data_IF_053062146565
#
_entry.id   IF_053062146565
#
_cell.length_a   1.000
_cell.length_b   1.000
_cell.length_c   1.000
_cell.angle_alpha   90.00
_cell.angle_beta   90.00
_cell.angle_gamma   90.00
#
_symmetry.space_group_name_H-M   'P 1'
#
loop_
_entity.id
_entity.type
_entity.pdbx_description
1 polymer ?
#
# COMPACT_ATOMS: atom_id res chain seq x y z
N UNK A 1 6.48 39.24 46.71
CA UNK A 1 7.02 39.48 45.64
C UNK A 1 6.08 38.89 44.67
N UNK A 2 5.73 39.52 42.92
CA UNK A 2 4.43 39.42 42.77
C UNK A 2 4.36 38.22 41.17
N UNK A 3 3.16 37.86 41.72
CA UNK A 3 2.88 36.62 40.63
C UNK A 3 2.00 37.87 39.39
N UNK A 4 2.32 37.93 38.31
CA UNK A 4 1.87 38.31 37.25
C UNK A 4 0.34 37.48 37.37
N UNK A 5 -0.60 38.48 37.39
CA UNK A 5 -2.07 38.36 36.73
C UNK A 5 -2.10 38.77 35.09
N UNK A 6 -2.54 37.78 34.37
CA UNK A 6 -3.04 38.66 33.01
C UNK A 6 -4.22 38.68 32.68
N UNK A 7 -5.11 39.34 32.82
CA UNK A 7 -6.71 39.67 32.66
C UNK A 7 -6.81 39.34 30.62
N UNK A 8 -7.74 39.21 30.38
CA UNK A 8 -8.74 38.69 29.66
C UNK A 8 -9.17 40.33 28.87
N UNK A 9 -9.22 40.80 28.28
CA UNK A 9 -10.15 40.77 27.20
C UNK A 9 -9.66 41.29 25.63
N UNK A 10 -10.22 40.21 24.81
CA UNK A 10 -10.19 40.41 23.45
C UNK A 10 -11.00 38.54 23.02
N UNK A 11 -11.90 38.33 23.42
CA UNK A 11 -12.76 37.70 23.28
C UNK A 11 -14.12 38.08 22.39
N UNK A 12 -14.37 38.73 21.91
CA UNK A 12 -15.31 39.87 20.70
C UNK A 12 -14.83 40.57 20.11
N UNK A 13 -14.65 39.81 18.34
CA UNK A 13 -15.07 40.17 17.43
C UNK A 13 -14.74 39.41 16.05
N UNK A 14 -14.97 38.15 16.44
CA UNK A 14 -15.05 37.05 15.45
C UNK A 14 -16.17 36.05 15.42
N UNK A 15 -17.74 37.05 15.63
CA UNK A 15 -18.63 36.14 15.46
C UNK A 15 -19.77 36.83 14.95
N UNK A 16 -19.42 36.85 12.98
CA UNK A 16 -20.41 37.63 12.22
C UNK A 16 -19.56 38.01 10.97
N UNK A 17 -19.90 36.62 10.29
CA UNK A 17 -19.84 36.61 8.85
C UNK A 17 -19.69 34.96 8.07
N UNK A 18 -20.35 34.42 8.63
CA UNK A 18 -20.94 33.19 7.59
C UNK A 18 -22.72 33.79 7.73
N UNK A 19 -22.58 34.29 6.69
CA UNK A 19 -24.18 33.90 6.10
C UNK A 19 -23.96 33.88 4.35
N UNK A 20 -23.47 33.36 3.23
CA UNK A 20 -23.43 33.06 2.06
C UNK A 20 -22.98 31.49 1.62
N UNK A 21 -23.89 31.01 0.73
CA UNK A 21 -23.34 29.54 0.45
C UNK A 21 -22.76 29.64 -0.70
N UNK A 22 -21.86 30.14 -1.03
CA UNK A 22 -20.79 30.00 -2.50
C UNK A 22 -19.08 30.31 -1.83
N UNK A 23 -18.60 29.05 -1.39
CA UNK A 23 -16.93 28.72 -1.32
C UNK A 23 -16.84 27.73 -0.87
N UNK A 24 -17.27 26.75 -1.87
CA UNK A 24 -16.63 25.16 -1.68
C UNK A 24 -15.64 25.45 -2.81
N UNK A 25 -14.44 25.58 -2.70
CA UNK A 25 -13.70 25.16 -3.86
C UNK A 25 -11.92 25.36 -3.86
N UNK A 26 -10.99 25.12 -3.72
CA UNK A 26 -9.67 25.76 -3.41
C UNK A 26 -9.20 25.80 -2.02
N UNK A 27 -8.04 24.80 -1.46
CA UNK A 27 -7.29 25.09 -0.59
C UNK A 27 -6.62 23.88 0.24
N UNK A 28 -5.78 23.22 0.34
CA UNK A 28 -4.56 22.22 1.33
C UNK A 28 -3.60 23.09 1.23
N UNK A 29 -3.02 22.26 2.42
CA UNK A 29 -1.89 22.80 2.83
C UNK A 29 -1.22 23.93 4.37
N UNK A 30 -1.84 24.15 5.04
CA UNK A 30 -0.97 25.33 6.23
C UNK A 30 -1.60 24.69 7.22
N UNK A 31 -0.49 24.33 8.86
CA UNK A 31 0.13 24.36 9.44
C UNK A 31 1.12 23.42 10.51
N UNK A 32 2.07 24.28 10.65
CA UNK A 32 3.59 23.08 11.28
C UNK A 32 4.13 24.13 12.49
N UNK A 33 4.23 23.81 13.84
CA UNK A 33 5.07 24.58 14.81
C UNK A 33 4.23 23.74 15.58
N UNK A 34 4.78 22.56 16.72
CA UNK A 34 6.41 22.64 16.97
C UNK A 34 7.22 21.76 18.19
N UNK A 35 8.29 21.05 17.38
CA UNK A 35 8.90 20.52 18.75
C UNK A 35 9.85 20.98 19.54
N UNK A 36 9.95 20.62 20.67
CA UNK A 36 10.88 20.80 21.55
C UNK A 36 11.70 20.76 21.16
N UNK A 37 13.33 21.22 21.46
CA UNK A 37 14.56 20.37 21.54
C UNK A 37 14.96 20.14 22.93
N UNK A 38 14.79 19.15 23.41
CA UNK A 38 16.05 18.29 24.30
C UNK A 38 17.47 17.94 24.25
N UNK A 39 18.15 18.54 24.85
CA UNK A 39 19.55 18.14 24.77
C UNK A 39 19.92 17.23 25.37
N UNK A 40 20.74 16.43 24.89
CA UNK A 40 21.42 15.46 26.01
C UNK A 40 22.60 15.83 26.77
N UNK A 41 22.45 15.74 27.94
CA UNK A 41 23.82 15.87 28.73
C UNK A 41 24.61 15.47 28.44
N UNK A 42 26.27 15.88 28.51
CA UNK A 42 27.58 15.34 28.07
C UNK A 42 27.85 15.19 30.03
N UNK A 43 28.01 13.71 30.22
CA UNK A 43 29.11 13.20 31.19
C UNK A 43 29.91 11.88 30.50
N UNK A 44 31.08 12.05 29.87
CA UNK A 44 31.50 11.20 29.76
C UNK A 44 33.30 10.72 30.93
N UNK A 45 32.98 9.88 31.28
CA UNK A 45 34.10 9.20 32.36
C UNK A 45 34.46 8.21 31.66
N UNK A 46 35.55 8.28 31.14
CA UNK A 46 36.53 7.24 30.58
C UNK A 46 36.44 6.04 31.89
N UNK A 47 36.96 5.14 31.58
CA UNK A 47 37.90 3.67 32.21
C UNK A 47 37.80 2.29 31.44
N UNK A 48 38.93 2.25 31.21
CA UNK A 48 39.46 0.88 29.62
C UNK A 48 39.11 -0.19 30.74
N UNK A 49 39.99 -1.80 30.12
CA UNK A 49 39.56 -2.73 31.26
C UNK A 49 40.23 -3.98 31.72
N UNK A 50 39.66 -4.69 32.40
CA UNK A 50 40.65 -5.68 32.50
C UNK A 50 40.06 -6.77 32.17
N UNK A 51 41.17 -8.10 31.73
CA UNK A 51 40.46 -9.46 31.44
C UNK A 51 40.48 -10.29 32.51
N UNK A 52 40.47 -11.72 31.79
CA UNK A 52 40.82 -12.75 32.45
C UNK A 52 39.44 -13.35 33.45
N UNK A 53 39.47 -14.60 33.58
CA UNK A 53 38.37 -15.65 34.00
C UNK A 53 37.48 -16.73 33.24
N UNK A 54 38.08 -17.48 32.67
CA UNK A 54 37.59 -19.18 32.29
C UNK A 54 36.95 -19.95 33.56
N UNK A 55 35.62 -19.76 33.63
CA UNK A 55 35.31 -21.54 34.11
C UNK A 55 34.00 -22.13 32.90
N UNK A 56 33.97 -23.44 33.22
CA UNK A 56 32.18 -24.19 32.36
C UNK A 56 31.76 -24.86 33.66
N UNK A 57 30.80 -24.87 33.44
CA UNK A 57 29.83 -25.74 34.54
C UNK A 57 28.78 -26.11 34.24
N UNK A 58 28.49 -27.23 33.38
CA UNK A 58 26.94 -28.34 33.18
C UNK A 58 25.80 -27.84 34.60
N UNK A 59 24.53 -27.94 33.42
CA UNK A 59 23.21 -29.06 34.31
C UNK A 59 22.39 -28.69 35.30
N UNK A 60 21.23 -29.24 34.70
CA UNK A 60 20.26 -29.69 35.76
C UNK A 60 19.26 -28.75 35.64
N UNK A 61 17.82 -29.32 35.27
CA UNK A 61 16.11 -28.63 35.52
C UNK A 61 16.33 -29.84 37.36
N UNK A 62 15.60 -28.96 37.33
CA UNK A 62 14.62 -29.76 38.87
C UNK A 62 13.18 -28.82 38.76
N UNK A 63 11.97 -29.70 38.42
CA UNK A 63 10.68 -29.54 38.84
C UNK A 63 10.08 -28.85 39.91
N UNK A 64 9.05 -28.08 40.32
CA UNK A 64 8.19 -28.24 40.67
C UNK A 64 7.96 -27.70 42.12
N UNK A 65 7.32 -26.80 43.04
CA UNK A 65 6.19 -27.55 44.15
C UNK A 65 5.37 -25.72 44.14
N UNK A 66 3.99 -25.85 43.92
CA UNK A 66 2.98 -25.27 44.25
C UNK A 66 2.79 -25.45 46.13
N UNK A 67 2.05 -24.86 47.00
CA UNK A 67 0.85 -24.86 47.64
C UNK A 67 -0.60 -24.01 47.36
N UNK A 68 -1.35 -25.02 47.20
CA UNK A 68 -2.77 -24.46 46.88
C UNK A 68 -3.36 -23.29 47.87
N UNK A 69 -4.19 -22.64 47.47
CA UNK A 69 -5.42 -22.02 48.20
C UNK A 69 -6.97 -22.19 47.87
N UNK A 70 -7.54 -23.09 47.95
CA UNK A 70 -9.06 -23.36 47.87
C UNK A 70 -10.04 -21.77 48.13
N UNK A 71 -10.58 -21.58 47.07
CA UNK A 71 -12.19 -21.05 47.39
C UNK A 71 -13.22 -21.45 46.25
N UNK A 72 -14.10 -21.79 46.80
CA UNK A 72 -15.41 -22.42 46.30
C UNK A 72 -16.62 -21.25 45.72
N UNK A 73 -17.09 -21.99 44.45
CA UNK A 73 -18.17 -20.98 44.27
C UNK A 73 -18.47 -21.39 42.46
N UNK A 74 -19.98 -22.36 42.48
CA UNK A 74 -20.87 -22.39 41.81
C UNK A 74 -20.07 -23.16 39.74
N UNK A 75 -20.67 -23.69 39.39
CA UNK A 75 -20.89 -24.66 38.42
C UNK A 75 -21.79 -24.06 37.33
N UNK A 76 -20.93 -23.81 35.83
CA UNK A 76 -21.79 -23.88 34.80
C UNK A 76 -21.03 -24.58 33.77
N UNK A 77 -21.85 -25.60 32.95
CA UNK A 77 -21.55 -26.48 32.67
C UNK A 77 -20.71 -26.59 31.01
N UNK A 78 -19.17 -26.47 31.11
CA UNK A 78 -18.49 -25.90 29.84
C UNK A 78 -18.40 -27.23 28.68
N UNK A 79 -19.79 -26.99 27.75
CA UNK A 79 -19.44 -27.63 26.78
C UNK A 79 -18.81 -27.37 25.98
N UNK A 80 -17.86 -28.30 24.76
CA UNK A 80 -16.97 -28.28 24.29
C UNK A 80 -17.41 -26.66 23.16
N UNK A 81 -16.37 -25.69 23.08
CA UNK A 81 -16.56 -24.95 22.57
C UNK A 81 -16.60 -24.89 21.03
N UNK A 82 -18.04 -24.35 20.00
CA UNK A 82 -18.15 -24.28 19.19
C UNK A 82 -16.91 -24.25 18.24
N UNK A 83 -16.97 -25.36 17.15
CA UNK A 83 -15.10 -24.69 16.45
C UNK A 83 -15.45 -23.37 15.68
N UNK A 84 -14.27 -22.30 15.95
CA UNK A 84 -14.52 -21.40 15.00
C UNK A 84 -14.90 -21.60 13.50
N UNK A 85 -16.13 -21.12 13.69
CA UNK A 85 -16.54 -21.27 11.74
C UNK A 85 -16.03 -20.26 11.51
N UNK A 86 -15.78 -20.76 9.70
CA UNK A 86 -14.90 -20.25 8.63
C UNK A 86 -16.27 -19.24 8.46
N UNK A 87 -15.98 -17.78 8.39
CA UNK A 87 -16.86 -16.43 8.32
C UNK A 87 -17.11 -17.14 6.88
N UNK A 88 -18.50 -17.39 6.17
CA UNK A 88 -18.88 -17.30 5.03
C UNK A 88 -18.21 -16.27 4.32
N UNK A 89 -17.36 -16.27 3.39
CA UNK A 89 -17.07 -15.36 2.46
C UNK A 89 -18.41 -14.38 1.73
N UNK A 90 -18.70 -13.49 1.98
CA UNK A 90 -19.64 -13.00 1.74
C UNK A 90 -20.37 -13.52 0.02
N UNK A 91 -21.95 -13.78 0.08
CA UNK A 91 -21.73 -14.31 -1.25
C UNK A 91 -21.78 -13.90 -2.50
N UNK A 92 -21.30 -12.34 -2.72
CA UNK A 92 -21.13 -12.05 -4.05
C UNK A 92 -19.55 -11.99 -4.01
N UNK A 93 -18.79 -12.34 -2.84
CA UNK A 93 -16.56 -12.79 -3.33
C UNK A 93 -16.76 -14.11 -3.90
N UNK A 94 -17.95 -15.21 -3.41
CA UNK A 94 -18.46 -16.53 -4.01
C UNK A 94 -18.75 -16.26 -5.67
N UNK A 95 -19.39 -15.39 -5.65
CA UNK A 95 -19.96 -15.50 -6.66
C UNK A 95 -18.96 -14.70 -7.64
N UNK A 96 -17.86 -14.17 -7.43
CA UNK A 96 -16.99 -13.34 -8.37
C UNK A 96 -15.61 -14.68 -8.37
N UNK A 97 -15.48 -15.34 -7.37
CA UNK A 97 -14.19 -16.75 -7.72
C UNK A 97 -14.84 -17.83 -8.79
N UNK A 98 -15.92 -17.23 -8.83
CA UNK A 98 -16.73 -18.71 -9.59
C UNK A 98 -16.94 -17.98 -10.89
N UNK A 99 -16.58 -16.89 -11.07
CA UNK A 99 -16.77 -16.21 -12.20
C UNK A 99 -15.69 -16.85 -13.08
N UNK A 100 -16.10 -17.34 -14.80
CA UNK A 100 -15.17 -18.00 -15.72
C UNK A 100 -14.14 -16.78 -16.56
N UNK A 101 -12.92 -16.90 -17.03
CA UNK A 101 -12.43 -15.61 -17.46
C UNK A 101 -13.21 -15.40 -18.71
N UNK A 102 -14.22 -15.41 -19.43
CA UNK A 102 -14.99 -14.76 -20.48
C UNK A 102 -15.64 -13.84 -20.30
N UNK A 103 -16.36 -13.87 -18.72
CA UNK A 103 -17.25 -13.40 -18.00
C UNK A 103 -16.57 -11.71 -18.07
N UNK A 104 -15.19 -11.34 -18.39
CA UNK A 104 -15.09 -9.84 -18.67
C UNK A 104 -14.08 -10.25 -20.17
N UNK A 105 -14.03 -8.50 -20.21
CA UNK A 105 -13.26 -8.82 -21.81
C UNK A 105 -12.72 -7.22 -21.70
N UNK A 106 -11.18 -7.41 -21.40
CA UNK A 106 -10.13 -6.09 -21.41
C UNK A 106 -9.95 -5.76 -23.19
N UNK A 107 -10.33 -4.31 -23.26
CA UNK A 107 -10.02 -4.26 -24.81
C UNK A 107 -8.85 -2.76 -25.33
N UNK A 108 -7.80 -2.86 -25.96
CA UNK A 108 -6.96 -1.45 -26.17
C UNK A 108 -6.00 -1.95 -25.17
N UNK A 109 -5.07 -0.58 -25.22
CA UNK A 109 -4.13 -0.56 -24.35
C UNK A 109 -4.19 0.36 -22.69
N UNK A 110 -3.86 0.14 -21.57
CA UNK A 110 -3.89 0.47 -20.10
C UNK A 110 -4.40 1.77 -20.22
N UNK A 111 -4.03 3.10 -21.42
CA UNK A 111 -4.35 4.25 -21.55
C UNK A 111 -5.09 4.68 -22.84
N UNK A 112 -5.82 3.88 -23.55
CA UNK A 112 -6.78 3.85 -24.36
C UNK A 112 -7.46 2.26 -24.36
N UNK A 113 -7.97 2.43 -23.54
CA UNK A 113 -8.78 0.90 -23.47
C UNK A 113 -10.08 0.84 -23.01
N UNK A 114 -10.81 -0.27 -23.06
CA UNK A 114 -12.29 -0.35 -22.50
C UNK A 114 -12.52 -1.65 -22.23
N UNK A 115 -13.29 -1.68 -20.84
CA UNK A 115 -13.61 -2.93 -20.27
C UNK A 115 -15.55 -3.35 -20.80
N UNK A 116 -15.71 -4.64 -20.80
CA UNK A 116 -16.98 -5.52 -21.21
C UNK A 116 -17.22 -6.34 -19.61
N UNK A 117 -18.28 -6.45 -19.19
CA UNK A 117 -18.38 -7.54 -18.82
C UNK A 117 -17.67 -7.44 -17.18
N UNK A 118 -17.01 -6.14 -17.09
CA UNK A 118 -16.47 -5.71 -15.63
C UNK A 118 -16.70 -5.96 -14.37
N UNK A 119 -15.97 -6.75 -13.67
CA UNK A 119 -16.36 -7.28 -12.03
C UNK A 119 -16.12 -6.26 -11.50
N UNK A 120 -16.93 -5.89 -10.19
CA UNK A 120 -16.92 -5.35 -9.53
C UNK A 120 -15.67 -5.85 -8.25
N UNK A 121 -14.60 -5.21 -7.68
CA UNK A 121 -13.98 -5.80 -6.50
C UNK A 121 -14.86 -5.28 -5.78
N UNK A 122 -15.26 -6.48 -4.51
CA UNK A 122 -15.96 -6.27 -3.27
C UNK A 122 -16.04 -4.98 -2.36
N UNK A 123 -16.85 -4.33 -1.87
CA UNK A 123 -16.27 -3.17 -0.86
C UNK A 123 -15.87 -4.03 0.56
N UNK A 124 -16.12 -4.95 0.51
CA UNK A 124 -15.36 -5.78 1.58
C UNK A 124 -15.30 -7.18 1.18
N UNK A 125 -13.70 -7.84 1.71
CA UNK A 125 -14.19 -9.35 1.40
C UNK A 125 -12.98 -9.63 3.02
N UNK A 126 -12.50 -10.92 3.02
CA UNK A 126 -11.72 -11.66 3.66
C UNK A 126 -10.09 -10.92 3.42
N UNK A 127 -9.74 -10.49 4.57
CA UNK A 127 -8.22 -10.18 4.21
C UNK A 127 -8.06 -9.05 2.76
N UNK A 128 -8.86 -8.28 2.93
CA UNK A 128 -8.99 -6.80 2.04
C UNK A 128 -10.33 -6.27 1.80
N UNK A 129 -10.17 -4.79 1.57
CA UNK A 129 -11.55 -3.88 1.10
C UNK A 129 -11.09 -2.98 0.14
N UNK A 130 -12.26 -2.67 -0.65
CA UNK A 130 -12.36 -1.21 -1.57
C UNK A 130 -12.16 0.13 -0.42
N UNK A 131 -11.42 1.15 -0.69
CA UNK A 131 -10.86 2.07 0.14
C UNK A 131 -12.19 3.25 -0.07
N UNK A 132 -12.86 3.49 1.30
CA UNK A 132 -14.33 3.72 1.43
C UNK A 132 -13.99 5.28 0.84
N UNK A 133 -12.68 5.70 0.86
CA UNK A 133 -12.54 7.32 0.39
C UNK A 133 -12.14 7.17 -0.97
N UNK A 134 -12.18 6.68 -2.17
CA UNK A 134 -12.10 6.18 -3.29
C UNK A 134 -13.82 6.69 -4.12
N UNK A 135 -13.78 6.49 -5.50
CA UNK A 135 -15.16 6.68 -6.61
C UNK A 135 -15.54 5.29 -6.50
N UNK A 136 -16.15 4.67 -5.77
CA UNK A 136 -16.59 3.15 -6.21
C UNK A 136 -17.16 2.77 -7.55
N UNK A 137 -17.24 3.80 -8.40
CA UNK A 137 -17.38 3.13 -9.66
C UNK A 137 -16.03 3.12 -10.53
N UNK A 138 -15.27 3.30 -9.70
CA UNK A 138 -13.63 2.88 -10.04
C UNK A 138 -13.42 1.62 -9.39
N UNK A 139 -14.24 0.67 -9.45
CA UNK A 139 -13.74 -0.66 -8.46
C UNK A 139 -13.98 -2.03 -9.20
N UNK A 140 -14.05 -1.57 -10.62
CA UNK A 140 -14.11 -2.66 -11.71
C UNK A 140 -12.98 -3.61 -12.50
N UNK A 141 -12.65 -4.37 -12.70
CA UNK A 141 -11.63 -5.05 -13.20
C UNK A 141 -11.96 -6.23 -14.15
N UNK A 142 -11.31 -6.81 -14.45
CA UNK A 142 -11.23 -8.07 -15.03
C UNK A 142 -11.26 -9.15 -14.48
N UNK A 143 -11.85 -10.48 -14.74
CA UNK A 143 -12.26 -11.33 -13.85
C UNK A 143 -10.75 -11.76 -13.25
N UNK A 144 -9.81 -12.10 -13.89
CA UNK A 144 -8.26 -12.25 -13.18
C UNK A 144 -8.07 -11.42 -12.37
N UNK A 145 -7.91 -10.02 -12.73
CA UNK A 145 -7.78 -9.17 -11.64
C UNK A 145 -7.85 -8.82 -10.56
N UNK A 146 -9.55 -8.96 -10.36
CA UNK A 146 -10.26 -9.22 -8.91
C UNK A 146 -9.97 -10.35 -7.89
N UNK A 147 -10.42 -11.73 -8.82
CA UNK A 147 -9.75 -12.85 -8.24
C UNK A 147 -8.40 -12.99 -7.75
N UNK A 148 -7.50 -12.46 -8.26
CA UNK A 148 -5.64 -12.35 -8.11
C UNK A 148 -6.12 -11.75 -6.70
N UNK A 149 -6.59 -10.36 -6.82
CA UNK A 149 -6.49 -9.37 -5.63
C UNK A 149 -7.38 -10.00 -3.85
N UNK A 150 -8.15 -10.80 -4.47
CA UNK A 150 -9.26 -11.56 -3.51
C UNK A 150 -8.45 -12.75 -2.61
N UNK A 151 -7.60 -13.05 -3.76
CA UNK A 151 -6.93 -14.72 -3.29
C UNK A 151 -5.37 -14.28 -2.34
N UNK A 152 -5.18 -13.45 -3.16
CA UNK A 152 -3.62 -12.35 -2.47
C UNK A 152 -4.00 -11.66 -0.80
N UNK A 153 -5.24 -11.01 -1.19
CA UNK A 153 -5.79 -10.47 0.51
C UNK A 153 -5.95 -11.97 1.39
N UNK A 154 -6.69 -12.44 1.23
CA UNK A 154 -7.17 -14.09 2.11
C UNK A 154 -5.82 -14.31 2.27
N UNK A 155 -4.94 -14.71 1.61
CA UNK A 155 -3.78 -15.15 1.50
C UNK A 155 -2.82 -14.39 2.89
N UNK A 156 -2.49 -13.48 2.76
CA UNK A 156 -1.84 -12.79 3.38
C UNK A 156 -2.58 -12.86 5.07
N UNK A 157 -3.77 -12.18 5.22
CA UNK A 157 -4.92 -12.45 6.15
C UNK A 157 -4.63 -13.89 7.02
N UNK A 158 -4.65 -15.24 6.27
CA UNK A 158 -4.75 -16.00 6.72
C UNK A 158 -3.50 -16.41 7.45
N UNK A 159 -2.35 -15.56 6.87
CA UNK A 159 -1.11 -15.92 7.59
C UNK A 159 -0.40 -15.08 8.19
N UNK A 160 -1.09 -13.96 8.50
CA UNK A 160 -0.18 -12.75 9.26
C UNK A 160 -1.42 -11.47 9.60
N UNK A 161 -3.10 -11.91 9.32
CA UNK A 161 -3.73 -11.04 9.46
C UNK A 161 -3.29 -9.83 8.41
N UNK A 162 -4.78 -9.12 9.12
CA UNK A 162 -4.55 -7.37 8.51
C UNK A 162 -5.31 -7.76 7.33
N UNK A 163 -5.50 -6.51 6.74
CA UNK A 163 -6.23 -6.25 5.03
C UNK A 163 -5.41 -5.41 4.56
N UNK A 164 -5.74 -5.91 2.83
CA UNK A 164 -5.23 -5.57 1.69
C UNK A 164 -6.59 -4.30 1.64
N UNK A 165 -5.55 -3.46 1.36
CA UNK A 165 -6.63 -1.81 1.17
C UNK A 165 -6.43 -1.74 -0.62
N UNK A 166 -7.65 -1.88 -1.33
CA UNK A 166 -7.85 -1.82 -2.44
C UNK A 166 -8.50 -0.30 -3.44
N UNK A 167 -7.58 0.87 -3.62
CA UNK A 167 -7.81 2.08 -4.35
C UNK A 167 -8.04 0.94 -6.00
N UNK A 168 -7.83 2.52 -6.62
CA UNK A 168 -8.67 2.68 -8.17
C UNK A 168 -8.55 0.92 -8.94
N UNK A 169 -9.31 0.54 -9.52
CA UNK A 169 -9.43 -0.01 -10.29
C UNK A 169 -9.92 0.33 -11.60
N UNK A 170 -10.91 0.07 -12.94
CA UNK A 170 -11.31 0.89 -14.14
C UNK A 170 -12.66 1.39 -12.81
N UNK A 171 -13.21 2.01 -14.74
CA UNK A 171 -14.96 1.97 -14.37
C UNK A 171 -15.23 0.92 -14.72
N UNK A 172 -16.41 0.62 -14.63
CA UNK A 172 -17.54 -0.26 -14.81
C UNK A 172 -17.44 -0.77 -16.78
N UNK A 173 -17.25 0.18 -17.45
CA UNK A 173 -16.90 0.25 -19.08
C UNK A 173 -15.46 0.46 -19.34
N UNK A 174 -14.26 0.86 -18.22
CA UNK A 174 -12.99 1.15 -18.91
C UNK A 174 -12.84 2.44 -19.18
N UNK A 175 -12.68 3.29 -19.61
CA UNK A 175 -11.94 4.31 -20.04
C UNK A 175 -11.09 5.39 -18.77
N UNK A 176 -11.11 6.74 -19.73
CA UNK A 176 -10.60 7.67 -19.08
C UNK A 176 -11.03 8.05 -17.54
N UNK A 177 -10.12 8.05 -16.73
CA UNK A 177 -9.98 8.26 -14.71
C UNK A 177 -9.65 9.67 -14.41
N UNK A 178 -10.40 10.82 -14.00
CA UNK A 178 -9.58 11.77 -13.90
C UNK A 178 -8.50 11.65 -12.71
N UNK A 179 -7.32 12.29 -12.89
CA UNK A 179 -6.08 11.71 -12.09
C UNK A 179 -5.09 10.83 -12.14
N UNK A 180 -5.93 9.75 -13.40
CA UNK A 180 -5.15 8.58 -13.73
C UNK A 180 -4.29 8.89 -15.39
N UNK A 181 -3.58 7.76 -15.41
CA UNK A 181 -2.73 8.32 -16.70
C UNK A 181 -3.16 6.40 -17.22
N UNK A 182 -3.75 5.71 -17.21
CA UNK A 182 -3.88 4.46 -17.33
C UNK A 182 -5.50 3.87 -16.60
N UNK A 183 -5.67 2.37 -16.32
CA UNK A 183 -6.99 2.07 -15.77
C UNK A 183 -7.84 2.19 -16.48
N UNK A 184 -7.44 2.03 -18.13
CA UNK A 184 -8.82 2.07 -19.01
C UNK A 184 -9.21 1.01 -19.23
N UNK A 185 -8.49 0.02 -18.97
CA UNK A 185 -8.70 -1.11 -19.73
C UNK A 185 -9.22 -2.81 -18.41
N UNK A 186 -9.21 -2.31 -17.64
CA UNK A 186 -9.36 -3.15 -16.33
C UNK A 186 -8.28 -4.13 -15.89
N UNK A 187 -7.20 -4.11 -16.27
CA UNK A 187 -6.15 -4.78 -15.72
C UNK A 187 -5.12 -4.17 -14.30
N UNK A 188 -5.35 -3.00 -14.43
CA UNK A 188 -4.55 -2.04 -13.24
C UNK A 188 -5.09 -1.49 -12.49
N UNK A 189 -4.33 -2.01 -11.39
CA UNK A 189 -4.99 -1.62 -9.87
C UNK A 189 -4.10 -0.42 -8.95
N UNK A 190 -4.61 0.44 -8.42
CA UNK A 190 -3.68 0.76 -6.74
C UNK A 190 -3.63 0.01 -5.60
N UNK A 191 -3.04 -0.83 -5.06
CA UNK A 191 -3.34 -1.01 -3.65
C UNK A 191 -2.14 -0.17 -2.42
N UNK A 192 -3.26 -0.43 -1.66
CA UNK A 192 -1.89 0.58 -0.51
C UNK A 192 -1.08 -0.17 -0.08
N UNK A 193 0.12 -0.44 0.48
CA UNK A 193 1.26 -0.76 1.23
C UNK A 193 0.56 -1.39 2.68
N UNK A 194 0.69 -2.69 3.34
CA UNK A 194 0.41 -2.83 4.67
C UNK A 194 1.40 -2.02 5.36
N UNK A 195 0.95 -1.54 6.36
CA UNK A 195 1.39 -0.04 7.43
C UNK A 195 1.55 -0.56 9.18
N UNK A 196 2.50 -0.20 9.76
CA UNK A 196 2.56 -0.58 11.06
C UNK A 196 2.53 1.06 11.59
N UNK A 197 1.70 1.20 12.63
CA UNK A 197 2.35 2.61 13.44
C UNK A 197 3.89 2.52 13.92
N UNK A 198 4.37 3.68 14.67
CA UNK A 198 5.50 3.70 15.49
C UNK A 198 6.25 2.47 16.40
N UNK A 199 5.12 2.24 17.17
CA UNK A 199 5.13 1.17 17.84
C UNK A 199 5.21 -0.31 17.37
N UNK A 200 5.40 -0.73 15.98
CA UNK A 200 5.02 -1.45 15.40
C UNK A 200 3.42 -2.70 15.35
N UNK A 201 2.55 -1.95 15.59
CA UNK A 201 1.31 -2.63 15.30
C UNK A 201 0.48 -2.28 14.15
N UNK A 202 0.06 -3.36 13.58
CA UNK A 202 -0.68 -3.10 12.19
C UNK A 202 -1.63 -2.57 12.19
N UNK A 203 -1.83 -1.48 11.21
CA UNK A 203 -2.70 -0.57 10.74
C UNK A 203 -3.56 -0.51 9.30
N UNK A 204 -4.52 -0.29 9.10
CA UNK A 204 -4.86 0.16 7.56
C UNK A 204 -4.08 1.34 7.11
N UNK A 205 -3.76 1.44 6.34
CA UNK A 205 -2.78 2.25 5.39
C UNK A 205 -3.94 2.87 4.92
N UNK A 206 -3.67 4.47 5.13
CA UNK A 206 -3.68 5.73 4.27
C UNK A 206 -3.40 5.81 3.04
N UNK A 207 -2.38 5.58 2.36
CA UNK A 207 -1.38 5.60 1.55
C UNK A 207 -0.43 7.02 1.81
N UNK A 208 0.25 7.00 3.26
CA UNK A 208 1.29 7.95 3.28
C UNK A 208 2.06 7.48 2.61
N UNK A 209 3.13 8.48 1.90
CA UNK A 209 4.16 8.40 1.47
C UNK A 209 5.29 8.18 1.86
N UNK A 210 6.42 7.15 1.32
CA UNK A 210 7.32 6.23 2.51
C UNK A 210 8.95 6.64 2.22
N UNK A 211 9.75 7.57 2.85
CA UNK A 211 10.68 7.67 3.22
C UNK A 211 11.97 6.63 2.72
N UNK A 212 13.11 6.94 2.26
CA UNK A 212 14.26 6.09 2.26
C UNK A 212 14.21 5.05 3.34
N UNK A 213 13.67 5.12 4.36
CA UNK A 213 13.52 4.41 5.58
C UNK A 213 12.63 3.36 5.37
N UNK A 214 11.29 3.93 4.77
CA UNK A 214 10.09 3.34 4.66
C UNK A 214 8.77 3.70 5.90
N UNK A 215 9.58 4.83 6.25
CA UNK A 215 8.66 5.87 7.03
C UNK A 215 7.64 6.83 6.71
N UNK A 216 6.69 7.23 7.04
CA UNK A 216 6.06 8.01 6.73
C UNK A 216 5.12 8.91 7.92
N UNK A 217 4.15 9.47 7.60
CA UNK A 217 3.24 10.34 8.30
C UNK A 217 1.58 10.02 8.12
N UNK A 218 0.41 9.38 8.46
CA UNK A 218 -0.62 9.99 8.49
C UNK A 218 -0.83 11.05 9.19
N UNK A 219 -0.77 11.79 8.05
CA UNK A 219 -1.89 13.22 8.61
C UNK A 219 -3.16 13.16 8.64
N UNK A 220 -4.09 13.01 9.72
CA UNK A 220 -5.23 13.45 9.81
C UNK A 220 -5.69 14.32 9.22
N UNK A 221 -5.92 15.18 10.59
CA UNK A 221 -6.35 16.62 10.10
C UNK A 221 -4.89 17.43 9.91
N UNK A 222 -4.59 17.87 8.92
CA UNK A 222 -3.53 18.64 8.16
C UNK A 222 -3.50 20.13 9.10
N UNK A 223 -4.02 20.63 9.64
CA UNK A 223 -4.32 21.56 10.70
C UNK A 223 -3.79 21.24 12.53
N UNK A 224 -4.28 20.12 13.08
CA UNK A 224 -3.75 19.59 14.01
C UNK A 224 -2.80 18.67 14.33
N UNK A 225 -1.83 19.35 14.35
CA UNK A 225 -0.04 18.39 15.03
C UNK A 225 -0.45 17.57 16.16
N UNK A 226 -1.02 17.26 16.79
CA UNK A 226 -1.66 16.32 18.14
C UNK A 226 -2.28 15.06 16.98
N UNK A 227 -2.84 15.05 15.73
CA UNK A 227 -3.63 13.91 15.61
C UNK A 227 -2.75 12.81 14.25
N UNK A 228 -1.85 13.37 14.18
CA UNK A 228 -0.09 13.13 13.09
C UNK A 228 0.46 11.71 13.86
N UNK A 229 -0.21 10.44 12.87
CA UNK A 229 0.39 9.06 13.19
C UNK A 229 1.40 8.95 12.58
N UNK A 230 3.11 8.73 13.23
CA UNK A 230 3.69 8.28 12.42
C UNK A 230 3.41 6.43 12.01
N UNK A 231 3.84 6.18 10.57
CA UNK A 231 3.15 5.34 9.86
C UNK A 231 5.38 4.41 9.63
N UNK A 232 5.36 3.34 9.67
CA UNK A 232 6.05 2.26 8.84
C UNK A 232 5.71 1.55 7.94
N UNK A 233 6.75 1.02 6.82
CA UNK A 233 6.35 -0.21 6.23
C UNK A 233 6.14 -1.20 7.22
N UNK A 234 4.77 -2.36 6.76
CA UNK A 234 4.89 -3.76 7.38
C UNK A 234 5.37 -4.63 5.89
N UNK A 235 6.64 -4.36 6.01
CA UNK A 235 7.35 -5.33 4.67
C UNK A 235 7.03 -7.02 5.02
N UNK A 236 6.82 -7.25 6.02
CA UNK A 236 6.36 -8.83 5.82
C UNK A 236 5.33 -8.92 5.19
N UNK A 237 3.82 -8.15 6.10
CA UNK A 237 2.72 -8.69 4.84
C UNK A 237 2.86 -8.03 3.63
N UNK A 238 3.60 -6.67 3.51
CA UNK A 238 3.89 -6.08 2.46
C UNK A 238 4.12 -7.38 1.30
N UNK A 239 5.31 -8.00 1.29
CA UNK A 239 6.11 -8.85 0.70
C UNK A 239 5.32 -10.30 0.77
N UNK A 240 4.86 -10.65 1.69
CA UNK A 240 3.49 -11.95 1.98
C UNK A 240 2.50 -11.67 0.68
N UNK A 241 1.83 -10.30 0.30
CA UNK A 241 1.54 -9.87 -1.03
C UNK A 241 1.93 -10.19 -1.88
N UNK A 242 2.98 -9.70 -2.63
CA UNK A 242 3.61 -9.74 -3.46
C UNK A 242 4.05 -11.24 -3.43
N UNK A 243 4.18 -11.92 -2.71
CA UNK A 243 4.68 -13.54 -2.97
C UNK A 243 3.32 -14.15 -3.31
N UNK A 244 2.18 -13.86 -2.54
CA UNK A 244 0.71 -14.48 -3.04
C UNK A 244 1.05 -14.35 -4.29
N UNK A 245 0.33 -13.30 -4.50
CA UNK A 245 0.35 -12.32 -5.82
C UNK A 245 1.09 -12.96 -7.28
N UNK A 246 2.82 -13.22 -6.63
CA UNK A 246 3.11 -13.55 -8.14
C UNK A 246 3.21 -15.15 -7.94
N UNK A 247 3.06 -16.17 -7.05
CA UNK A 247 3.44 -17.12 -7.19
C UNK A 247 1.37 -17.91 -7.62
N UNK A 248 0.56 -17.17 -7.46
CA UNK A 248 -0.96 -17.44 -8.14
C UNK A 248 -0.72 -17.75 -10.11
N UNK A 249 -0.89 -18.60 -10.49
CA UNK A 249 -0.85 -19.27 -11.58
C UNK A 249 -1.22 -18.33 -12.79
N UNK A 250 -2.76 -17.25 -12.14
CA UNK A 250 -3.84 -17.12 -13.13
C UNK A 250 -3.55 -15.70 -13.34
N UNK A 251 -2.78 -15.37 -12.12
CA UNK A 251 -2.32 -13.78 -11.84
C UNK A 251 -0.73 -13.22 -12.92
N UNK A 252 -1.41 -12.77 -13.94
CA UNK A 252 -0.28 -13.16 -14.79
C UNK A 252 0.18 -11.29 -14.70
N UNK A 253 0.85 -11.06 -13.60
CA UNK A 253 1.20 -9.42 -13.50
C UNK A 253 2.50 -9.11 -14.50
N UNK A 254 2.41 -8.13 -14.83
CA UNK A 254 3.07 -6.99 -15.98
C UNK A 254 3.47 -6.51 -15.93
N UNK A 255 3.43 -5.42 -14.39
CA UNK A 255 3.64 -4.29 -14.14
C UNK A 255 3.49 -4.26 -12.41
N UNK A 256 4.64 -3.99 -11.51
CA UNK A 256 4.33 -3.31 -10.03
C UNK A 256 5.02 -2.22 -9.92
N UNK A 257 4.22 -1.48 -10.30
CA UNK A 257 5.01 0.46 -10.44
C UNK A 257 5.28 0.45 -8.76
N UNK A 258 6.19 0.91 -8.18
CA UNK A 258 7.12 1.36 -6.59
C UNK A 258 8.05 1.93 -6.44
N UNK A 259 8.47 2.59 -5.59
CA UNK A 259 9.46 3.06 -5.59
C UNK A 259 10.49 2.44 -5.19
N UNK A 260 11.83 2.89 -5.76
CA UNK A 260 13.24 2.22 -5.50
C UNK A 260 13.67 1.73 -4.27
N UNK A 261 13.21 2.41 -3.94
CA UNK A 261 13.92 2.40 -1.98
C UNK A 261 13.23 1.31 -1.82
N UNK A 262 11.63 1.16 -1.75
CA UNK A 262 10.62 0.00 -0.81
C UNK A 262 10.96 -1.48 -1.60
N UNK A 263 11.18 -1.03 -3.52
CA UNK A 263 11.52 -2.24 -3.87
C UNK A 263 12.68 -2.87 -3.75
N UNK A 264 13.90 -2.75 -3.32
CA UNK A 264 14.80 -2.54 -2.67
C UNK A 264 14.42 -3.13 -1.43
N UNK A 265 13.70 -3.01 -0.34
CA UNK A 265 13.71 -3.27 0.93
C UNK A 265 12.33 -4.80 1.01
N UNK A 266 11.58 -4.57 -0.34
CA UNK A 266 11.01 -5.78 -0.52
C UNK A 266 12.17 -7.02 -0.58
N UNK A 267 12.87 -6.67 -1.83
CA UNK A 267 13.52 -7.72 -2.00
C UNK A 267 14.41 -8.14 -1.04
N UNK A 268 15.24 -7.46 -0.34
CA UNK A 268 16.23 -7.82 0.87
C UNK A 268 15.16 -8.47 2.02
N UNK A 269 13.88 -8.27 1.99
CA UNK A 269 12.86 -8.68 3.11
C UNK A 269 12.75 -10.65 2.13
N UNK A 270 12.51 -10.37 1.13
CA UNK A 270 12.25 -11.61 0.86
C UNK A 270 13.48 -12.69 0.85
N UNK A 271 14.63 -12.50 0.33
CA UNK A 271 15.85 -12.99 0.31
C UNK A 271 16.09 -13.62 2.33
N UNK A 272 15.98 -12.91 2.85
CA UNK A 272 15.99 -13.21 4.36
C UNK A 272 14.80 -13.99 4.52
N UNK A 273 13.87 -14.06 4.47
CA UNK A 273 12.81 -14.80 4.64
C UNK A 273 12.44 -16.17 3.69
N UNK A 274 13.65 -16.31 2.81
CA UNK A 274 13.61 -17.57 2.13
C UNK A 274 12.79 -17.80 0.78
N UNK A 275 11.67 -16.67 0.26
CA UNK A 275 11.33 -17.01 -0.79
C UNK A 275 11.80 -17.41 -1.72
N UNK A 276 11.61 -17.93 -2.67
CA UNK A 276 11.48 -18.88 -3.86
C UNK A 276 12.58 -18.27 -4.69
N UNK A 277 13.12 -18.69 -5.37
CA UNK A 277 13.86 -17.95 -6.89
C UNK A 277 13.45 -17.65 -7.96
N UNK A 278 12.21 -18.15 -7.88
CA UNK A 278 11.04 -18.02 -8.74
C UNK A 278 10.24 -16.55 -8.63
N UNK A 279 9.74 -16.51 -7.37
CA UNK A 279 9.34 -15.27 -6.80
C UNK A 279 10.05 -14.41 -6.94
N UNK A 280 11.52 -14.44 -6.23
CA UNK A 280 12.25 -13.47 -6.61
C UNK A 280 12.70 -12.77 -7.59
N UNK A 281 12.84 -13.66 -8.94
CA UNK A 281 13.01 -13.41 -10.44
C UNK A 281 12.02 -12.50 -11.08
N UNK A 282 10.82 -13.15 -10.46
CA UNK A 282 9.59 -12.69 -10.84
C UNK A 282 9.12 -11.15 -10.87
N UNK A 283 9.49 -10.58 -9.34
CA UNK A 283 9.45 -9.47 -8.69
C UNK A 283 10.59 -8.42 -9.34
N UNK A 284 11.84 -9.01 -8.99
CA UNK A 284 12.66 -8.31 -10.20
C UNK A 284 12.27 -7.53 -11.36
N UNK A 285 11.80 -8.74 -12.08
CA UNK A 285 11.34 -7.90 -13.40
C UNK A 285 10.42 -7.37 -13.64
N UNK A 286 9.23 -7.61 -13.17
CA UNK A 286 7.99 -6.50 -13.15
C UNK A 286 7.95 -5.69 -12.05
N UNK A 287 8.80 -5.02 -11.20
CA UNK A 287 8.49 -4.13 -10.10
C UNK A 287 9.65 -3.14 -10.59
N UNK A 288 9.08 -2.16 -10.90
CA UNK A 288 10.07 -0.99 -11.26
C UNK A 288 9.41 0.65 -10.78
N UNK A 289 10.27 1.53 -10.29
CA UNK A 289 9.65 2.76 -10.34
C UNK A 289 9.84 3.73 -11.67
N UNK A 290 8.27 3.98 -12.22
CA UNK A 290 7.74 4.87 -13.64
C UNK A 290 8.48 6.43 -12.86
N UNK A 291 8.01 7.39 -13.62
CA UNK A 291 8.07 9.14 -13.62
C UNK A 291 7.73 8.95 -11.95
N UNK A 292 6.57 9.12 -11.72
CA UNK A 292 5.98 9.15 -10.32
C UNK A 292 6.53 8.16 -9.42
N UNK A 293 6.89 8.26 -8.09
CA UNK A 293 7.49 7.63 -7.62
C UNK A 293 6.66 6.13 -6.64
N UNK A 294 5.53 6.27 -6.08
CA UNK A 294 4.49 4.91 -6.34
C UNK A 294 5.50 4.78 -4.43
N UNK A 295 5.68 5.86 -4.29
CA UNK A 295 5.95 5.90 -2.77
C UNK A 295 4.73 5.71 -1.55
N UNK A 296 3.74 5.56 -2.02
CA UNK A 296 2.75 5.21 -1.21
C UNK A 296 1.38 4.40 -1.61
N UNK A 297 1.86 3.50 -2.66
CA UNK A 297 1.31 2.07 -2.89
C UNK A 297 1.77 1.49 -4.08
N UNK A 298 1.05 0.26 -4.48
CA UNK A 298 2.00 -0.50 -5.88
C UNK A 298 0.25 -0.09 -6.69
N UNK A 299 0.89 0.17 -7.58
CA UNK A 299 0.36 0.15 -8.97
C UNK A 299 0.61 -0.84 -9.74
N UNK A 300 -0.19 -1.90 -9.74
CA UNK A 300 0.01 -3.19 -10.30
C UNK A 300 -0.79 -3.31 -11.52
N UNK A 301 -0.12 -3.93 -12.66
CA UNK A 301 -0.80 -4.49 -14.27
C UNK A 301 -0.69 -5.66 -14.68
N UNK A 302 -2.03 -6.56 -14.85
CA UNK A 302 -2.06 -7.42 -15.70
C UNK A 302 -1.87 -7.90 -16.95
N UNK A 303 -1.31 -8.96 -17.03
CA UNK A 303 -1.12 -9.15 -18.95
C UNK A 303 -2.39 -9.44 -19.12
N UNK A 304 -2.56 -9.27 -20.88
CA UNK A 304 -3.63 -9.91 -21.36
C UNK A 304 -3.82 -11.16 -21.28
N UNK A 305 -5.14 -11.22 -20.87
CA UNK A 305 -5.34 -13.05 -21.15
C UNK A 305 -5.67 -13.22 -22.50
N UNK A 306 -5.45 -14.66 -22.94
CA UNK A 306 -5.38 -15.29 -24.61
C UNK A 306 -6.38 -14.81 -24.84
N UNK A 307 -7.80 -15.09 -24.21
CA UNK A 307 -9.02 -14.60 -25.02
C UNK A 307 -9.28 -13.26 -25.17
N UNK A 308 -8.43 -12.30 -24.20
CA UNK A 308 -8.35 -10.91 -24.28
C UNK A 308 -7.58 -10.06 -25.53
N UNK A 309 -6.55 -10.73 -26.04
CA UNK A 309 -5.58 -10.48 -26.45
C UNK A 309 -6.62 -10.93 -28.44
N UNK A 310 -6.94 -12.03 -27.94
CA UNK A 310 -8.39 -12.25 -29.53
C UNK A 310 -9.23 -11.11 -29.62
N UNK A 311 -9.72 -10.35 -28.58
CA UNK A 311 -10.52 -9.94 -28.88
C UNK A 311 -10.28 -7.72 -29.00
N UNK A 312 -9.05 -8.10 -29.35
CA UNK A 312 -7.99 -6.61 -29.15
C UNK A 312 -7.53 -5.90 -28.17
N UNK A 313 -7.35 -6.97 -26.99
CA UNK A 313 -6.54 -6.48 -25.88
C UNK A 313 -5.21 -6.04 -25.93
N UNK A 314 -4.51 -5.16 -25.42
CA UNK A 314 -3.01 -4.83 -26.04
C UNK A 314 -2.19 -4.58 -24.34
N UNK A 315 -0.98 -5.02 -24.65
CA UNK A 315 0.26 -5.36 -23.48
C UNK A 315 1.36 -4.00 -23.30
N UNK A 316 1.17 -3.51 -22.40
CA UNK A 316 2.87 -2.69 -22.15
C UNK A 316 4.00 -3.42 -22.71
N UNK A 317 5.07 -2.61 -22.88
CA UNK A 317 6.34 -3.28 -22.36
C UNK A 317 7.26 -3.00 -21.21
N UNK A 318 8.36 -4.08 -20.94
CA UNK A 318 8.72 -5.21 -21.70
C UNK A 318 7.85 -6.17 -21.51
N UNK A 319 8.16 -7.10 -22.36
CA UNK A 319 7.68 -8.51 -22.39
C UNK A 319 8.32 -9.57 -22.17
N UNK A 320 8.42 -9.89 -21.18
CA UNK A 320 9.89 -10.91 -20.41
C UNK A 320 9.79 -12.88 -21.24
N UNK A 321 10.74 -13.34 -21.36
CA UNK A 321 10.64 -14.45 -21.87
C UNK A 321 9.58 -15.12 -21.76
N UNK A 322 9.45 -15.82 -20.34
CA UNK A 322 8.46 -16.71 -19.38
C UNK A 322 6.95 -16.17 -20.53
N UNK A 323 6.64 -14.65 -20.56
CA UNK A 323 5.14 -14.58 -20.77
C UNK A 323 5.04 -14.75 -22.58
N UNK A 324 6.02 -14.50 -23.25
CA UNK A 324 6.00 -15.34 -24.46
C UNK A 324 5.78 -16.75 -24.63
N UNK A 325 6.94 -17.45 -23.68
CA UNK A 325 6.78 -19.04 -23.59
C UNK A 325 5.14 -19.25 -23.36
N UNK A 326 4.47 -18.50 -22.34
CA UNK A 326 3.30 -18.73 -22.23
C UNK A 326 2.41 -18.71 -23.23
N UNK A 327 2.26 -17.12 -24.17
CA UNK A 327 1.63 -17.26 -25.11
C UNK A 327 1.75 -18.22 -26.17
N UNK A 328 2.83 -18.46 -26.54
CA UNK A 328 3.07 -19.72 -27.73
C UNK A 328 2.49 -20.87 -27.08
N UNK A 329 2.53 -20.97 -26.13
CA UNK A 329 1.93 -22.69 -25.87
C UNK A 329 0.65 -22.77 -26.00
N UNK A 330 -0.13 -21.36 -25.75
CA UNK A 330 -1.00 -21.51 -25.88
C UNK A 330 -2.05 -20.81 -27.47
N UNK A 331 -1.18 -20.90 -28.39
CA UNK A 331 -0.98 -20.32 -29.70
C UNK A 331 -1.48 -19.11 -29.73
N UNK A 332 -0.87 -18.00 -28.85
CA UNK A 332 -1.13 -17.01 -29.31
C UNK A 332 -0.24 -15.95 -29.33
N UNK A 333 0.06 -14.73 -30.21
CA UNK A 333 1.04 -13.81 -29.97
C UNK A 333 1.04 -12.29 -28.90
N UNK A 334 1.58 -11.88 -28.57
CA UNK A 334 1.54 -10.43 -27.63
C UNK A 334 1.31 -9.36 -28.73
N UNK A 335 -0.22 -8.67 -28.28
CA UNK A 335 0.24 -7.47 -29.18
C UNK A 335 0.29 -6.13 -28.45
N UNK A 336 1.21 -5.60 -28.77
CA UNK A 336 1.61 -4.54 -28.12
C UNK A 336 0.56 -3.13 -28.00
N UNK A 337 1.04 -2.57 -27.44
CA UNK A 337 -0.05 -1.13 -27.09
C UNK A 337 1.22 -0.01 -27.50
N UNK A 338 0.84 1.08 -28.54
CA UNK A 338 1.60 1.98 -28.75
C UNK A 338 2.19 2.76 -27.99
N UNK A 339 3.46 3.39 -27.78
CA UNK A 339 3.61 4.80 -26.37
C UNK A 339 2.54 5.49 -25.93
N UNK A 340 2.54 5.02 -24.62
CA UNK A 340 1.50 6.18 -24.44
C UNK A 340 1.09 7.48 -24.53
N UNK A 341 -0.04 7.73 -25.17
CA UNK A 341 0.19 9.06 -25.78
C UNK A 341 -0.81 9.94 -25.43
N UNK A 342 -1.39 9.89 -23.76
CA UNK A 342 -2.48 10.23 -23.32
C UNK A 342 -2.39 10.37 -21.79
N UNK A 343 -1.54 11.81 -21.60
CA UNK A 343 -1.10 12.14 -20.39
C UNK A 343 -2.34 13.14 -20.19
N UNK A 344 -3.14 12.46 -18.78
CA UNK A 344 -4.06 13.26 -18.15
C UNK A 344 -2.80 14.86 -18.00
N UNK A 345 -3.35 16.20 -18.27
CA UNK A 345 -2.95 17.03 -18.01
C UNK A 345 -2.82 16.95 -16.18
N UNK A 346 -1.40 17.09 -16.08
CA UNK A 346 -0.65 16.84 -14.87
C UNK A 346 -0.24 18.05 -14.15
N UNK A 347 -0.73 18.80 -13.41
CA UNK A 347 0.30 19.74 -11.88
C UNK A 347 1.72 19.54 -11.89
N UNK A 348 2.65 20.10 -12.39
CA UNK A 348 4.04 20.41 -12.48
C UNK A 348 4.14 20.02 -10.85
N UNK A 349 5.40 19.83 -10.50
CA UNK A 349 5.62 20.59 -9.03
C UNK A 349 6.17 21.93 -8.80
N UNK A 350 6.63 22.47 -10.10
CA UNK A 350 6.38 23.87 -9.86
C UNK A 350 5.05 24.47 -9.85
N UNK A 351 4.14 24.05 -11.02
CA UNK A 351 3.03 24.58 -10.81
C UNK A 351 1.96 24.87 -9.32
N UNK A 352 2.41 23.27 -8.79
CA UNK A 352 1.87 23.01 -6.90
C UNK A 352 2.12 24.01 -6.46
N UNK A 353 3.91 24.29 -6.37
CA UNK A 353 4.30 25.14 -5.39
C UNK A 353 4.18 26.09 -5.67
N UNK A 354 3.89 26.95 -7.03
CA UNK A 354 3.38 28.26 -6.96
C UNK A 354 1.88 28.05 -6.54
N UNK A 355 1.29 27.26 -6.82
CA UNK A 355 -0.23 27.54 -6.20
C UNK A 355 -0.41 27.42 -5.03
N UNK A 356 0.57 26.47 -4.12
CA UNK A 356 0.84 26.79 -2.62
C UNK A 356 0.98 27.77 -2.07
N UNK A 357 1.44 28.65 -2.68
CA UNK A 357 2.39 30.37 -2.01
C UNK A 357 3.36 29.99 -0.92
N UNK A 358 3.84 30.77 -0.14
CA UNK A 358 4.68 30.56 0.52
C UNK A 358 4.46 29.56 1.44
N UNK A 359 5.66 28.42 1.76
CA UNK A 359 5.36 27.46 2.54
C UNK A 359 6.28 27.73 4.17
N UNK A 360 5.74 26.98 5.18
CA UNK A 360 7.14 26.53 6.30
C UNK A 360 8.37 26.28 5.58
N UNK A 361 9.48 26.81 6.40
CA UNK A 361 11.03 26.08 5.72
C UNK A 361 11.21 24.33 5.88
N UNK A 362 10.12 23.91 6.92
CA UNK A 362 10.27 22.63 7.09
C UNK A 362 9.33 21.40 5.92
N UNK A 363 8.22 22.17 5.67
CA UNK A 363 7.63 22.02 4.16
C UNK A 363 8.57 21.81 2.99
N UNK A 364 9.25 22.85 3.29
CA UNK A 364 10.03 23.10 1.88
C UNK A 364 11.17 22.04 2.22
N UNK A 365 11.41 22.02 2.87
CA UNK A 365 12.90 20.86 3.21
C UNK A 365 12.38 19.37 2.85
N UNK A 366 11.43 18.94 3.43
CA UNK A 366 10.44 17.70 3.10
C UNK A 366 10.45 17.55 2.08
N UNK A 367 9.65 18.52 1.37
CA UNK A 367 9.62 18.47 -0.44
C UNK A 367 10.83 18.46 -1.13
N UNK A 368 11.68 19.28 -0.73
CA UNK A 368 13.07 19.04 -1.52
C UNK A 368 13.81 17.43 -1.32
N UNK A 369 13.93 16.91 0.35
CA UNK A 369 14.22 15.83 0.15
C UNK A 369 13.82 14.86 -0.40
N UNK A 370 12.36 14.77 -0.52
CA UNK A 370 11.73 14.16 -1.51
C UNK A 370 11.83 13.93 -3.32
N UNK A 371 12.21 15.44 -3.79
CA UNK A 371 12.66 15.35 -4.52
C UNK A 371 13.84 14.73 -5.14
N UNK A 372 14.59 14.69 -4.35
CA UNK A 372 15.85 14.45 -4.40
C UNK A 372 15.88 12.99 -4.47
N UNK A 373 15.22 11.87 -4.56
CA UNK A 373 14.72 10.21 -4.81
C UNK A 373 13.79 10.20 -5.78
N UNK A 374 12.91 11.41 -5.81
CA UNK A 374 12.08 11.09 -7.07
C UNK A 374 12.15 10.80 -8.41
N UNK A 375 13.63 11.28 -8.27
CA UNK A 375 14.49 11.14 -9.85
C UNK A 375 15.38 10.27 -9.92
N UNK A 376 15.29 8.85 -9.37
CA UNK A 376 16.44 7.70 -9.61
C UNK A 376 17.17 8.18 -10.72
N UNK A 377 18.45 7.58 -10.19
CA UNK A 377 19.23 7.87 -11.73
C UNK A 377 19.30 6.15 -12.45
N UNK A 378 19.05 5.72 -13.78
CA UNK A 378 18.59 5.10 -14.56
C UNK A 378 19.73 3.84 -14.16
N UNK A 379 18.67 2.60 -13.85
CA UNK A 379 19.26 0.95 -13.61
C UNK A 379 18.28 0.28 -13.09
N UNK A 380 18.76 -0.93 -12.55
CA UNK A 380 18.01 -1.85 -12.28
C UNK A 380 16.75 -0.92 -10.88
N UNK A 381 15.66 -1.36 -11.47
CA UNK A 381 14.12 -1.26 -10.68
C UNK A 381 14.08 0.31 -11.36
N UNK A 382 14.75 0.90 -12.09
CA UNK A 382 14.07 1.98 -12.96
C UNK A 382 13.53 1.72 -14.18
N UNK A 383 11.95 1.91 -14.27
CA UNK A 383 10.98 1.25 -15.28
C UNK A 383 12.05 2.09 -16.92
N UNK A 384 12.10 1.59 -17.89
CA UNK A 384 12.40 1.93 -18.87
C UNK A 384 11.44 2.32 -20.18
#
# INVERSE_FOLDING_TARGET
MHRPVLHRPALTRIRQVCSSPRARAVVGVLALLAVTTFAPDRDGAVAQPTADGEDGGAGRNVAAASPAARRTGDGAQDGPAPPVGTRDSHPEVQHVLGLPPTASTSRGGPSAGSLEGGVPFPLQAEGAHFNPRRDARARYGTVELVQALLRAGAAVHARHGGELVVNDLSLISGGPIAHHGSHQGGRDVDVLFYTLTAEGEPRPSVGAPLDLAGRGVDFQDLSVAADDVPVQLDVVRTWAFVEALLSDPDAWVQRMFVARHLRQRLLRHGRRAGASRAVLRRFEQVACQPGYPHDDHFHIRVFCSVDDLAAGCRDSGPMPPWHRARLASAGATPRMAGPERLRAPITTAAEARRAAGPMHPDVRAWLDARDAWMRPPAGPGVCR
#
